data_IF_874064469292
#
_entry.id   IF_874064469292
#
_cell.length_a   1.000
_cell.length_b   1.000
_cell.length_c   1.000
_cell.angle_alpha   90.00
_cell.angle_beta   90.00
_cell.angle_gamma   90.00
#
_symmetry.space_group_name_H-M   'P 1'
#
loop_
_entity.id
_entity.type
_entity.pdbx_description
1 polymer ?
#
# COMPACT_ATOMS: atom_id res chain seq x y z
N UNK A 1 -32.64 31.05 19.88
CA UNK A 1 -32.58 29.81 20.13
C UNK A 1 -32.02 28.39 19.25
N UNK A 2 -31.48 28.08 18.33
CA UNK A 2 -31.31 27.08 17.45
C UNK A 2 -31.27 25.88 17.67
N UNK A 3 -32.67 25.38 18.00
CA UNK A 3 -33.37 24.06 18.00
C UNK A 3 -33.02 23.82 16.91
N UNK A 4 -32.17 22.35 17.19
CA UNK A 4 -31.48 21.39 15.98
C UNK A 4 -32.86 20.49 15.66
N UNK A 5 -32.98 20.35 14.35
CA UNK A 5 -33.85 19.30 14.12
C UNK A 5 -33.51 17.63 15.06
N UNK A 6 -34.15 17.53 15.25
CA UNK A 6 -34.29 15.47 15.78
C UNK A 6 -33.69 15.00 14.62
N UNK A 7 -33.60 15.11 13.29
CA UNK A 7 -32.56 14.20 12.63
C UNK A 7 -31.11 14.68 12.60
N UNK A 8 -30.86 16.15 12.89
CA UNK A 8 -29.30 16.14 13.30
C UNK A 8 -28.66 15.41 14.36
N UNK A 9 -29.55 15.62 15.32
CA UNK A 9 -29.64 15.22 16.71
C UNK A 9 -29.06 13.79 17.04
N UNK A 10 -30.09 12.55 15.87
CA UNK A 10 -30.18 11.29 15.44
C UNK A 10 -28.66 10.84 14.51
N UNK A 11 -28.10 11.73 13.70
CA UNK A 11 -26.96 11.73 13.16
C UNK A 11 -25.81 11.85 14.14
N UNK A 12 -25.74 13.26 14.89
CA UNK A 12 -24.95 13.27 15.80
C UNK A 12 -24.20 12.13 17.15
N UNK A 13 -26.09 11.19 17.46
CA UNK A 13 -25.68 10.05 18.45
C UNK A 13 -25.27 9.33 18.19
N UNK A 14 -25.19 8.94 16.65
CA UNK A 14 -25.02 7.59 15.86
C UNK A 14 -23.74 7.78 15.98
N UNK A 15 -23.06 8.92 15.02
CA UNK A 15 -21.41 9.48 14.78
C UNK A 15 -20.87 9.40 15.85
N UNK A 16 -21.36 10.24 17.00
CA UNK A 16 -21.25 9.65 18.52
C UNK A 16 -20.80 8.35 19.03
N UNK A 17 -21.81 7.45 18.89
CA UNK A 17 -21.60 6.31 19.78
C UNK A 17 -20.90 5.13 18.88
N UNK A 18 -20.55 5.35 17.72
CA UNK A 18 -19.85 4.54 16.49
C UNK A 18 -18.43 4.76 16.99
N UNK A 19 -17.91 6.42 16.81
CA UNK A 19 -16.60 7.07 16.55
C UNK A 19 -16.03 6.35 18.18
N UNK A 20 -16.42 6.91 19.21
CA UNK A 20 -16.21 6.79 20.68
C UNK A 20 -16.68 5.47 20.92
N UNK A 21 -17.57 4.42 20.61
CA UNK A 21 -17.40 3.47 21.27
C UNK A 21 -16.00 2.08 20.20
N UNK A 22 -16.17 2.47 18.72
CA UNK A 22 -14.83 2.07 18.15
C UNK A 22 -13.50 2.12 18.82
N UNK A 23 -12.94 3.56 19.21
CA UNK A 23 -12.12 4.23 19.47
C UNK A 23 -11.63 3.29 20.88
N UNK A 24 -12.60 3.34 21.81
CA UNK A 24 -12.96 2.63 23.35
C UNK A 24 -12.57 1.20 23.49
N UNK A 25 -13.29 0.51 22.38
CA UNK A 25 -13.15 -0.56 22.21
C UNK A 25 -11.77 -1.34 22.05
N UNK A 26 -11.23 -0.61 20.98
CA UNK A 26 -9.66 -0.19 20.49
C UNK A 26 -8.64 -0.14 21.35
N UNK A 27 -8.91 1.03 22.14
CA UNK A 27 -7.96 1.20 23.26
C UNK A 27 -8.61 0.37 24.49
N UNK A 28 -9.50 -0.25 24.84
CA UNK A 28 -9.46 -0.59 26.06
C UNK A 28 -8.64 -2.51 25.76
N UNK A 29 -9.18 -2.56 24.97
CA UNK A 29 -8.61 -4.28 24.48
C UNK A 29 -7.28 -4.04 24.39
N UNK A 30 -6.39 -3.17 23.68
CA UNK A 30 -4.94 -3.03 24.09
C UNK A 30 -4.63 -3.14 24.89
N UNK A 31 -4.97 -1.96 25.69
CA UNK A 31 -4.23 -1.76 27.34
C UNK A 31 -4.43 -1.97 28.17
N UNK A 32 -5.82 -2.02 28.43
CA UNK A 32 -6.50 -2.76 29.55
C UNK A 32 -7.21 -4.54 29.46
N UNK A 33 -6.88 -5.20 28.96
CA UNK A 33 -7.34 -6.66 28.46
C UNK A 33 -6.28 -7.72 29.66
N UNK A 34 -5.06 -6.82 30.10
CA UNK A 34 -4.34 -8.22 30.81
C UNK A 34 -5.24 -8.09 32.15
N UNK A 35 -5.94 -6.71 32.45
CA UNK A 35 -6.38 -6.48 34.03
C UNK A 35 -7.87 -6.60 34.13
N UNK A 36 -8.58 -6.74 32.74
CA UNK A 36 -10.04 -6.32 32.60
C UNK A 36 -10.67 -7.45 31.84
N UNK A 37 -11.51 -8.28 32.19
CA UNK A 37 -11.84 -9.48 31.42
C UNK A 37 -12.62 -9.11 30.03
N UNK A 38 -12.27 -9.30 29.06
CA UNK A 38 -12.08 -9.20 27.25
C UNK A 38 -14.09 -8.63 27.43
N UNK A 39 -15.13 -9.82 27.87
CA UNK A 39 -16.42 -9.42 28.00
C UNK A 39 -16.92 -8.39 28.51
N UNK A 40 -16.52 -7.46 29.70
CA UNK A 40 -16.81 -6.34 30.47
C UNK A 40 -16.50 -5.23 29.29
N UNK A 41 -14.86 -5.23 28.75
CA UNK A 41 -14.84 -4.47 27.91
C UNK A 41 -15.54 -4.12 26.91
N UNK A 42 -15.95 -5.00 26.12
CA UNK A 42 -17.03 -5.42 25.14
C UNK A 42 -18.40 -4.48 25.68
N UNK A 43 -18.60 -4.81 26.68
CA UNK A 43 -20.10 -4.79 27.44
C UNK A 43 -19.78 -3.88 27.52
N UNK A 44 -19.06 -2.28 27.69
CA UNK A 44 -18.97 -0.99 27.70
C UNK A 44 -19.09 -0.63 26.30
N UNK A 45 -18.20 -1.02 25.42
CA UNK A 45 -18.30 -0.10 23.91
C UNK A 45 -19.43 -0.34 23.63
N UNK A 46 -20.15 -1.86 23.50
CA UNK A 46 -22.04 -1.53 23.48
C UNK A 46 -22.67 -0.77 24.00
N UNK A 47 -22.49 -0.46 25.37
CA UNK A 47 -23.38 0.60 26.08
C UNK A 47 -23.03 1.60 25.41
N UNK A 48 -21.91 2.21 25.62
CA UNK A 48 -21.80 3.72 24.31
C UNK A 48 -22.43 3.90 23.32
N UNK A 49 -22.92 2.53 22.34
CA UNK A 49 -23.26 2.34 21.26
C UNK A 49 -24.88 2.62 21.35
N UNK A 50 -25.42 1.97 22.55
CA UNK A 50 -27.14 2.17 22.76
C UNK A 50 -26.92 3.39 23.45
N UNK A 51 -26.20 3.94 24.26
CA UNK A 51 -26.40 5.32 24.51
C UNK A 51 -26.25 6.54 23.20
N UNK A 52 -25.63 6.21 22.65
CA UNK A 52 -25.46 7.10 20.81
C UNK A 52 -26.57 6.83 20.38
N UNK A 53 -27.55 5.75 20.58
CA UNK A 53 -28.79 5.96 19.41
C UNK A 53 -29.92 6.40 20.63
N UNK A 54 -29.96 6.38 21.87
CA UNK A 54 -30.98 6.90 22.66
C UNK A 54 -31.22 8.43 22.75
N UNK A 55 -29.60 8.81 23.27
CA UNK A 55 -29.59 10.21 23.64
C UNK A 55 -29.61 11.21 22.93
N UNK A 56 -29.99 10.79 21.54
CA UNK A 56 -30.83 12.03 20.80
C UNK A 56 -32.33 11.89 21.03
N UNK A 57 -33.31 10.91 21.62
CA UNK A 57 -34.34 11.10 21.68
C UNK A 57 -34.47 11.63 22.66
N UNK A 58 -33.93 11.09 24.22
CA UNK A 58 -33.93 11.37 25.38
C UNK A 58 -33.64 13.17 25.43
N UNK A 59 -32.60 13.55 25.16
CA UNK A 59 -31.96 15.33 24.79
C UNK A 59 -33.31 15.80 23.67
N UNK A 60 -34.30 15.35 22.81
CA UNK A 60 -34.65 16.15 21.83
C UNK A 60 -36.17 16.20 23.06
N UNK A 61 -36.77 15.18 23.29
CA UNK A 61 -37.40 15.36 24.90
C UNK A 61 -37.51 16.32 26.10
N UNK A 62 -36.22 16.25 26.61
CA UNK A 62 -36.06 17.58 27.68
C UNK A 62 -35.51 18.71 27.04
N UNK A 63 -35.45 19.19 25.79
CA UNK A 63 -35.31 20.27 25.65
C UNK A 63 -36.76 20.72 25.06
N UNK A 64 -37.66 20.38 24.59
CA UNK A 64 -39.14 20.28 24.92
C UNK A 64 -39.93 21.32 26.24
N UNK A 65 -39.14 20.41 27.01
CA UNK A 65 -39.51 20.64 28.45
C UNK A 65 -38.84 21.88 28.85
N UNK A 66 -37.68 22.56 28.08
CA UNK A 66 -36.84 23.69 28.83
C UNK A 66 -35.80 23.51 29.98
N UNK A 67 -36.04 21.49 29.90
CA UNK A 67 -34.93 21.00 31.01
C UNK A 67 -33.53 20.96 30.85
N UNK A 68 -32.99 21.46 29.35
CA UNK A 68 -31.55 21.47 29.24
C UNK A 68 -30.54 22.44 28.43
N UNK A 69 -29.78 23.07 28.64
CA UNK A 69 -29.40 23.36 27.60
C UNK A 69 -28.49 22.85 25.61
N UNK A 70 -29.57 22.77 25.37
CA UNK A 70 -29.32 21.82 24.23
C UNK A 70 -28.07 22.11 23.32
N UNK A 71 -27.91 23.37 23.00
CA UNK A 71 -26.17 23.71 22.40
C UNK A 71 -25.04 23.30 23.13
N UNK A 72 -24.87 23.41 24.72
CA UNK A 72 -24.17 23.03 25.45
C UNK A 72 -23.67 21.52 25.13
N UNK A 73 -24.58 20.62 25.23
CA UNK A 73 -24.26 19.37 24.70
C UNK A 73 -24.45 18.70 24.16
N UNK A 74 -24.77 19.64 23.12
CA UNK A 74 -24.56 19.44 21.36
C UNK A 74 -22.92 19.76 21.01
N UNK A 75 -22.46 20.99 21.52
CA UNK A 75 -20.99 20.84 21.25
C UNK A 75 -19.85 20.33 22.04
N UNK A 76 -20.40 19.66 23.22
CA UNK A 76 -19.62 18.90 24.13
C UNK A 76 -19.35 17.37 23.33
N UNK A 77 -20.77 16.71 22.93
CA UNK A 77 -20.51 15.71 22.12
C UNK A 77 -19.77 15.66 20.84
N UNK A 78 -19.79 16.30 19.83
CA UNK A 78 -18.88 16.76 19.03
C UNK A 78 -17.80 17.02 19.24
N UNK A 79 -17.02 17.80 20.73
CA UNK A 79 -15.87 17.97 21.08
C UNK A 79 -15.23 16.46 21.39
N UNK A 80 -16.50 15.54 21.96
CA UNK A 80 -15.69 14.57 22.47
C UNK A 80 -15.17 13.31 21.48
N UNK A 81 -16.45 13.55 20.58
CA UNK A 81 -16.51 12.67 19.41
C UNK A 81 -15.30 12.99 18.62
N UNK A 82 -15.00 14.37 17.96
CA UNK A 82 -13.60 14.72 17.83
C UNK A 82 -11.97 14.38 18.18
N UNK A 83 -12.65 14.85 19.36
CA UNK A 83 -10.90 14.23 20.07
C UNK A 83 -11.02 12.63 20.43
N UNK A 84 -12.24 11.66 20.19
CA UNK A 84 -11.52 10.68 20.16
C UNK A 84 -10.80 9.86 19.01
N UNK A 85 -11.45 10.35 17.35
CA UNK A 85 -10.63 10.53 16.20
C UNK A 85 -9.25 10.51 16.51
N UNK A 86 -9.13 11.86 16.87
CA UNK A 86 -7.59 12.47 17.05
C UNK A 86 -7.02 12.17 17.90
N UNK A 87 -7.45 11.73 18.91
CA UNK A 87 -6.59 10.43 20.03
C UNK A 87 -6.09 8.71 19.36
N UNK A 88 -7.56 8.53 18.86
CA UNK A 88 -7.07 7.39 17.96
C UNK A 88 -6.26 7.16 17.02
N UNK A 89 -5.61 8.23 15.92
CA UNK A 89 -4.93 8.76 14.88
C UNK A 89 -3.99 8.60 15.64
N UNK A 90 -3.57 9.65 16.81
CA UNK A 90 -2.30 10.09 17.51
C UNK A 90 -1.76 8.95 17.38
N UNK A 91 -2.58 7.76 18.15
CA UNK A 91 -2.63 6.48 19.27
C UNK A 91 -1.54 5.75 18.04
N UNK A 92 -2.29 5.63 16.59
CA UNK A 92 -1.98 4.81 15.75
C UNK A 92 -0.43 5.38 15.17
N UNK A 93 -0.26 7.13 14.96
CA UNK A 93 0.63 7.01 14.70
C UNK A 93 2.52 7.58 15.41
N UNK A 94 1.90 7.32 17.07
CA UNK A 94 3.04 6.83 18.05
C UNK A 94 3.54 5.42 17.74
N UNK A 95 2.00 4.75 17.67
CA UNK A 95 2.54 3.10 17.67
C UNK A 95 3.90 2.45 16.27
N UNK A 96 3.27 2.84 15.23
CA UNK A 96 4.03 2.96 14.15
C UNK A 96 5.61 3.40 14.20
N UNK A 97 5.47 4.63 15.18
CA UNK A 97 7.16 5.33 15.27
C UNK A 97 7.76 4.28 16.25
N UNK A 98 6.98 3.91 17.30
CA UNK A 98 7.86 2.91 18.67
C UNK A 98 7.75 1.25 17.94
N UNK A 99 7.71 1.31 16.71
CA UNK A 99 8.00 0.01 15.31
C UNK A 99 7.08 -1.19 16.35
N UNK A 100 5.60 -0.70 17.21
CA UNK A 100 4.21 -1.42 17.79
C UNK A 100 3.48 -2.06 16.47
N UNK A 101 3.61 -1.25 15.54
CA UNK A 101 2.89 -2.22 14.22
C UNK A 101 3.52 -2.74 13.00
N UNK A 102 3.30 -3.43 12.03
CA UNK A 102 3.80 -4.10 11.16
C UNK A 102 4.84 -5.07 11.37
N UNK A 103 4.39 -5.51 12.10
CA UNK A 103 5.58 -6.58 12.71
C UNK A 103 5.53 -7.79 12.12
N UNK A 104 6.39 -8.48 11.34
CA UNK A 104 6.52 -9.84 10.90
C UNK A 104 7.15 -10.72 11.20
N UNK A 105 5.79 -12.05 11.76
CA UNK A 105 6.58 -12.93 12.89
C UNK A 105 7.52 -13.59 12.09
N UNK A 106 8.81 -14.07 13.05
CA UNK A 106 10.02 -14.78 12.58
C UNK A 106 9.34 -15.62 11.45
N UNK A 107 8.51 -16.68 12.10
CA UNK A 107 8.61 -18.20 11.16
C UNK A 107 7.44 -17.28 9.70
N UNK A 108 6.97 -16.41 9.40
CA UNK A 108 6.73 -16.14 8.29
C UNK A 108 7.64 -15.81 7.19
N UNK A 109 8.98 -15.28 7.28
CA UNK A 109 10.30 -15.03 6.46
C UNK A 109 10.88 -16.15 6.05
N UNK A 110 10.36 -17.67 6.82
CA UNK A 110 10.97 -18.97 6.01
C UNK A 110 10.04 -19.04 5.16
N UNK A 111 8.93 -18.46 4.72
CA UNK A 111 7.95 -18.56 3.88
C UNK A 111 8.10 -18.47 2.69
N UNK A 112 8.12 -18.90 1.21
CA UNK A 112 8.53 -18.56 0.13
C UNK A 112 7.09 -17.18 -0.48
N UNK A 113 8.15 -16.56 -0.94
CA UNK A 113 7.22 -14.87 -1.07
C UNK A 113 6.30 -15.39 -1.72
N UNK A 114 5.80 -15.76 -2.63
CA UNK A 114 4.76 -16.52 -2.94
C UNK A 114 3.36 -16.93 -2.04
N UNK A 115 3.88 -17.47 -1.25
CA UNK A 115 2.83 -18.01 -0.17
C UNK A 115 2.46 -16.96 0.97
N UNK A 116 3.29 -15.52 0.70
CA UNK A 116 2.89 -15.08 2.19
C UNK A 116 1.91 -13.81 1.90
N UNK A 117 0.93 -13.82 2.60
CA UNK A 117 -0.79 -13.85 2.53
C UNK A 117 -0.16 -11.80 2.36
N UNK A 118 -1.44 -11.23 2.08
CA UNK A 118 -0.50 -9.71 1.56
C UNK A 118 -0.64 -8.71 2.66
N UNK A 119 -1.36 -9.25 3.99
CA UNK A 119 -1.37 -8.74 5.66
C UNK A 119 0.29 -8.97 5.69
N UNK A 120 0.89 -9.64 5.54
CA UNK A 120 2.15 -10.13 6.12
C UNK A 120 3.22 -9.33 4.87
N UNK A 121 2.95 -9.32 3.14
CA UNK A 121 3.54 -8.29 2.58
C UNK A 121 3.47 -7.24 2.52
N UNK A 122 2.37 -6.51 3.46
CA UNK A 122 2.38 -4.99 3.28
C UNK A 122 2.81 -4.85 4.37
N UNK A 123 3.10 -4.91 5.60
CA UNK A 123 3.86 -5.31 6.86
C UNK A 123 5.00 -5.51 6.47
N UNK A 124 5.97 -6.23 6.36
CA UNK A 124 7.41 -6.69 5.55
C UNK A 124 7.51 -5.70 4.68
N UNK A 125 7.07 -4.69 3.45
CA UNK A 125 7.12 -3.07 2.94
C UNK A 125 7.08 -2.69 3.83
N UNK A 126 6.60 -2.19 4.76
CA UNK A 126 6.39 -0.94 5.86
C UNK A 126 7.27 -0.89 6.96
N UNK A 127 7.87 -2.24 7.34
CA UNK A 127 8.87 -2.42 8.28
C UNK A 127 10.22 -2.03 7.62
N UNK A 128 10.61 -2.33 6.43
CA UNK A 128 11.47 -2.26 5.95
C UNK A 128 12.22 -1.43 6.10
N UNK A 129 11.38 -0.01 5.51
CA UNK A 129 12.59 1.60 5.71
C UNK A 129 11.63 2.00 6.75
N UNK A 130 11.98 2.56 8.15
CA UNK A 130 11.64 3.29 9.20
C UNK A 130 11.33 4.25 9.35
N UNK A 131 12.59 4.97 8.08
CA UNK A 131 12.06 6.48 7.80
C UNK A 131 10.92 7.04 7.26
N UNK A 132 10.61 5.74 6.14
CA UNK A 132 9.13 5.84 5.57
C UNK A 132 8.31 5.80 6.47
N UNK A 133 8.01 4.74 7.30
CA UNK A 133 7.16 4.54 8.42
C UNK A 133 6.74 5.70 9.46
N UNK A 134 8.04 5.99 9.57
CA UNK A 134 8.20 7.55 10.75
C UNK A 134 7.02 8.95 10.08
N UNK A 135 7.48 9.01 8.63
CA UNK A 135 6.81 9.95 7.88
C UNK A 135 5.47 10.03 7.66
N UNK A 136 5.22 8.81 7.34
CA UNK A 136 3.69 8.24 7.56
C UNK A 136 2.79 8.61 8.67
N UNK A 137 3.82 8.29 9.73
CA UNK A 137 3.32 8.11 11.18
C UNK A 137 3.00 9.96 11.62
N UNK A 138 3.90 10.61 11.17
CA UNK A 138 3.97 11.96 11.67
C UNK A 138 2.88 12.69 10.46
N UNK A 139 2.63 12.44 9.66
CA UNK A 139 1.51 12.92 8.62
C UNK A 139 -0.04 12.40 9.29
N UNK A 140 0.46 11.36 9.94
CA UNK A 140 -1.01 10.96 10.30
C UNK A 140 -1.53 11.48 11.67
N UNK A 141 -0.26 12.03 12.39
CA UNK A 141 -0.27 12.59 14.03
C UNK A 141 -0.65 14.42 13.89
N UNK A 142 0.05 14.70 12.55
CA UNK A 142 -0.29 15.98 12.17
C UNK A 142 -1.89 16.46 11.40
N UNK A 143 -2.08 15.41 10.71
CA UNK A 143 -3.63 15.72 10.18
C UNK A 143 -4.67 15.48 11.56
N UNK A 144 -4.54 14.96 12.66
CA UNK A 144 -4.95 14.94 13.68
C UNK A 144 -4.84 15.46 14.85
N UNK A 145 -3.72 16.24 14.88
CA UNK A 145 -3.86 17.48 15.29
C UNK A 145 -4.32 19.32 14.44
N UNK A 146 -3.98 19.19 12.84
CA UNK A 146 -4.84 20.08 12.56
C UNK A 146 -6.40 20.11 12.93
N UNK A 147 -7.05 18.94 12.83
CA UNK A 147 -8.73 18.42 13.14
C UNK A 147 -9.14 19.26 14.19
N UNK A 148 -8.05 19.02 15.54
CA UNK A 148 -7.87 19.90 16.94
C UNK A 148 -8.43 21.58 16.85
N UNK A 149 -7.58 22.24 15.89
CA UNK A 149 -7.52 23.83 16.29
C UNK A 149 -8.72 23.85 15.10
N UNK A 150 -9.62 24.55 15.66
CA UNK A 150 -10.96 25.30 14.76
C UNK A 150 -10.71 26.28 13.79
N UNK A 151 -9.25 26.68 13.62
CA UNK A 151 -8.74 27.39 12.18
C UNK A 151 -8.46 26.43 11.28
N UNK A 152 -7.76 25.21 11.43
CA UNK A 152 -7.25 24.85 10.87
C UNK A 152 -8.17 23.19 9.92
N UNK A 153 -8.98 23.34 11.08
CA UNK A 153 -9.85 21.86 11.15
C UNK A 153 -10.39 21.48 9.78
N UNK A 154 -10.99 22.54 8.71
CA UNK A 154 -10.82 22.10 7.11
C UNK A 154 -10.10 21.52 6.79
N UNK A 155 -8.65 21.91 6.55
CA UNK A 155 -7.51 21.48 6.09
C UNK A 155 -7.49 19.93 6.67
N UNK A 156 -7.17 20.22 8.01
CA UNK A 156 -7.14 18.36 8.72
C UNK A 156 -8.57 17.94 8.10
N UNK A 157 -9.58 17.69 8.11
CA UNK A 157 -10.75 17.02 7.49
C UNK A 157 -10.13 16.36 6.35
N UNK A 158 -9.67 17.31 5.20
CA UNK A 158 -9.15 17.37 3.92
C UNK A 158 -8.35 15.75 3.70
N UNK A 159 -7.76 16.20 4.87
CA UNK A 159 -6.19 15.14 5.03
C UNK A 159 -6.55 14.06 5.56
N UNK A 160 -7.64 14.30 6.35
CA UNK A 160 -7.63 13.10 7.09
C UNK A 160 -8.52 11.85 6.19
N UNK A 161 -9.65 12.80 5.07
CA UNK A 161 -9.83 11.65 4.09
C UNK A 161 -9.22 10.96 3.71
N UNK A 162 -8.31 11.57 2.96
CA UNK A 162 -7.13 11.47 1.79
C UNK A 162 -6.63 10.37 2.68
N UNK A 163 -6.02 10.41 3.87
CA UNK A 163 -5.16 9.62 4.71
C UNK A 163 -6.19 7.92 5.01
N UNK A 164 -7.38 8.37 5.22
CA UNK A 164 -8.37 7.33 5.95
C UNK A 164 -8.91 6.27 4.32
N UNK A 165 -8.81 7.03 3.90
CA UNK A 165 -9.30 6.58 2.35
C UNK A 165 -7.93 5.42 1.60
N UNK A 166 -6.88 6.26 1.88
CA UNK A 166 -5.72 4.90 1.43
C UNK A 166 -5.32 4.17 2.71
N UNK A 167 -5.96 3.75 3.43
CA UNK A 167 -5.58 3.32 4.50
C UNK A 167 -6.47 2.02 4.14
N UNK A 168 -8.38 2.08 3.98
CA UNK A 168 -8.91 1.75 3.95
C UNK A 168 -9.18 0.83 2.69
N UNK A 169 -7.80 1.41 1.37
CA UNK A 169 -7.86 0.32 0.24
C UNK A 169 -6.04 -0.02 0.71
N UNK A 170 -5.33 0.30 1.67
CA UNK A 170 -4.92 -1.21 1.40
C UNK A 170 -5.51 -2.37 2.90
N UNK A 171 -6.58 -1.89 3.42
CA UNK A 171 -6.72 -2.55 4.06
C UNK A 171 -7.72 -3.80 3.05
N UNK A 172 -8.42 -3.54 2.24
CA UNK A 172 -9.02 -3.91 0.95
C UNK A 172 -8.32 -4.87 0.19
N UNK A 173 -7.19 -4.06 -0.52
CA UNK A 173 -6.36 -4.94 -1.42
C UNK A 173 -5.68 -6.31 -0.74
N UNK A 174 -5.07 -5.78 0.90
CA UNK A 174 -4.30 -6.69 1.09
C UNK A 174 -5.06 -7.62 1.93
N UNK A 175 -6.09 -7.87 1.82
CA UNK A 175 -7.06 -8.46 2.86
C UNK A 175 -6.97 -8.99 4.33
N UNK A 176 -6.93 -7.57 5.21
CA UNK A 176 -6.69 -7.44 5.96
C UNK A 176 -7.43 -7.24 7.04
N UNK A 177 -7.66 -8.04 8.36
CA UNK A 177 -8.73 -8.19 9.52
C UNK A 177 -9.62 -7.51 9.09
N UNK A 178 -11.22 -8.01 9.11
CA UNK A 178 -11.92 -7.02 9.10
C UNK A 178 -12.17 -6.20 10.04
N UNK A 179 -11.94 -6.54 11.52
CA UNK A 179 -12.14 -5.74 12.39
C UNK A 179 -11.46 -4.16 12.28
N UNK A 180 -10.17 -4.09 11.75
CA UNK A 180 -9.61 -2.95 11.19
C UNK A 180 -9.91 -2.08 9.77
N UNK A 181 -10.48 -3.07 9.08
CA UNK A 181 -11.36 -2.53 7.90
C UNK A 181 -12.34 -1.44 8.53
N UNK A 182 -13.16 -2.10 9.53
CA UNK A 182 -14.85 -1.45 9.72
C UNK A 182 -14.27 -0.29 10.91
N UNK A 183 -13.10 -0.44 11.57
CA UNK A 183 -12.84 0.94 12.20
C UNK A 183 -12.38 1.71 11.15
N UNK A 184 -11.05 1.94 10.33
CA UNK A 184 -11.29 2.83 9.36
C UNK A 184 -12.34 3.50 8.79
N UNK A 185 -13.13 2.44 8.17
CA UNK A 185 -14.44 2.49 7.44
C UNK A 185 -15.39 3.87 9.01
N UNK A 186 -15.70 3.59 9.75
CA UNK A 186 -16.47 4.10 10.61
C UNK A 186 -15.90 5.47 11.45
N UNK A 187 -14.37 5.37 11.26
CA UNK A 187 -13.62 6.72 11.41
C UNK A 187 -13.64 7.74 10.03
N UNK A 188 -13.55 7.15 8.75
CA UNK A 188 -14.25 8.18 7.78
C UNK A 188 -15.85 8.66 7.74
N UNK A 189 -16.28 7.80 8.21
CA UNK A 189 -17.75 8.14 8.19
C UNK A 189 -18.05 9.02 9.45
N UNK A 190 -16.94 9.21 10.36
CA UNK A 190 -16.84 10.27 11.36
C UNK A 190 -16.18 11.63 11.15
N UNK A 191 -15.13 11.51 10.07
CA UNK A 191 -14.90 12.51 9.26
C UNK A 191 -15.29 13.42 8.54
N UNK A 192 -16.38 12.25 7.77
CA UNK A 192 -17.69 13.30 6.43
C UNK A 192 -18.74 13.42 7.62
N UNK A 193 -18.86 13.08 8.58
CA UNK A 193 -20.35 14.00 8.97
C UNK A 193 -19.59 15.36 10.02
N UNK A 194 -18.35 15.54 9.92
CA UNK A 194 -17.76 16.87 10.49
C UNK A 194 -17.77 17.41 9.70
N UNK A 195 -16.99 16.88 7.92
CA UNK A 195 -17.42 18.00 6.84
C UNK A 195 -18.54 18.65 6.69
N UNK A 196 -19.59 17.42 6.32
CA UNK A 196 -20.82 18.11 6.03
C UNK A 196 -21.61 19.35 7.15
N UNK A 197 -20.67 19.36 8.44
CA UNK A 197 -21.05 20.70 9.14
C UNK A 197 -20.69 21.50 8.38
N UNK A 198 -19.06 21.62 7.86
CA UNK A 198 -18.39 23.14 6.87
C UNK A 198 -18.69 22.99 5.87
N UNK A 199 -19.89 22.36 5.20
CA UNK A 199 -19.64 22.15 3.82
C UNK A 199 -19.92 23.40 2.98
N UNK A 200 -20.39 24.52 3.13
CA UNK A 200 -20.34 25.31 2.80
C UNK A 200 -18.79 25.64 2.52
N UNK A 201 -18.21 25.75 3.61
CA UNK A 201 -16.33 26.33 3.49
C UNK A 201 -15.78 25.59 2.48
N UNK A 202 -15.79 24.24 2.80
CA UNK A 202 -15.66 23.19 1.49
C UNK A 202 -15.63 23.73 0.04
N UNK A 203 -16.60 23.83 0.03
CA UNK A 203 -17.31 24.71 -1.74
C UNK A 203 -16.80 25.43 -2.02
N UNK A 204 -16.75 26.37 -1.00
CA UNK A 204 -15.94 27.85 -1.13
C UNK A 204 -14.59 27.35 -1.80
N UNK A 205 -13.81 26.43 -0.53
CA UNK A 205 -12.25 26.18 -1.21
C UNK A 205 -12.31 25.83 -2.18
N UNK A 206 -12.68 24.90 -2.80
CA UNK A 206 -12.58 24.37 -3.87
C UNK A 206 -12.88 24.98 -4.76
N UNK A 207 -14.28 25.43 -5.23
CA UNK A 207 -14.66 26.01 -6.43
C UNK A 207 -13.98 27.60 -6.19
N UNK A 208 -14.18 28.45 -5.25
CA UNK A 208 -13.69 30.00 -5.46
C UNK A 208 -12.14 29.78 -6.22
N UNK A 209 -11.73 30.68 -7.12
CA UNK A 209 -10.58 30.99 -7.67
C UNK A 209 -9.46 31.60 -7.00
N UNK A 210 -8.45 30.93 -6.67
CA UNK A 210 -7.38 31.71 -5.76
C UNK A 210 -7.60 33.56 -6.57
N UNK A 211 -7.31 33.98 -4.75
CA UNK A 211 -6.46 35.57 -5.49
C UNK A 211 -5.63 35.67 -5.83
N UNK A 212 -5.76 36.55 -6.79
CA UNK A 212 -4.49 36.76 -7.91
C UNK A 212 -4.02 36.30 -9.09
N UNK A 213 -4.57 35.13 -8.54
CA UNK A 213 -4.34 34.12 -9.99
C UNK A 213 -4.69 34.85 -11.39
N UNK A 214 -3.89 35.52 -12.26
CA UNK A 214 -4.03 36.27 -13.64
C UNK A 214 -4.59 34.49 -14.64
N UNK A 215 -5.26 34.49 -15.29
CA UNK A 215 -5.86 33.95 -16.00
C UNK A 215 -5.22 34.32 -17.52
N UNK A 216 -4.68 32.99 -18.28
CA UNK A 216 -3.91 32.63 -19.59
C UNK A 216 -4.79 34.03 -20.72
N UNK A 217 -4.98 35.03 -21.08
CA UNK A 217 -5.65 35.87 -22.08
C UNK A 217 -5.76 35.40 -23.38
N UNK A 218 -6.48 33.58 -23.44
CA UNK A 218 -6.90 32.74 -24.37
C UNK A 218 -8.01 32.76 -24.47
N UNK A 219 -8.74 32.80 -25.72
CA UNK A 219 -9.85 31.55 -25.74
C UNK A 219 -10.16 30.35 -24.58
N UNK A 220 -11.19 30.47 -24.05
CA UNK A 220 -11.57 29.03 -23.47
C UNK A 220 -11.26 27.69 -24.07
N UNK A 221 -11.63 27.80 -25.33
CA UNK A 221 -11.17 26.57 -26.59
C UNK A 221 -9.97 25.93 -25.94
N UNK A 222 -9.06 27.10 -26.94
CA UNK A 222 -7.45 26.48 -26.53
C UNK A 222 -6.78 26.29 -24.83
N UNK A 223 -7.49 26.67 -23.70
CA UNK A 223 -7.73 26.64 -22.32
C UNK A 223 -7.74 24.87 -22.26
N UNK A 224 -8.39 24.47 -23.13
CA UNK A 224 -9.28 23.69 -22.51
C UNK A 224 -8.14 22.04 -23.73
N UNK A 225 -8.12 22.65 -24.71
CA UNK A 225 -7.45 21.77 -25.64
C UNK A 225 -5.42 21.76 -25.14
N UNK A 226 -5.19 22.81 -23.84
CA UNK A 226 -4.10 22.75 -23.45
C UNK A 226 -4.23 21.59 -22.21
N UNK A 227 -5.36 21.62 -21.41
CA UNK A 227 -6.03 20.93 -20.41
C UNK A 227 -5.74 19.01 -20.87
N UNK A 228 -6.52 18.99 -22.56
CA UNK A 228 -6.84 17.83 -22.53
C UNK A 228 -5.50 17.11 -23.36
N UNK A 229 -4.60 18.01 -23.59
CA UNK A 229 -3.28 18.02 -24.32
C UNK A 229 -2.34 17.01 -23.25
N UNK A 230 -2.80 17.68 -22.00
CA UNK A 230 -1.93 16.71 -20.81
C UNK A 230 -2.12 15.80 -20.60
N UNK A 231 -3.32 14.54 -20.62
CA UNK A 231 -3.82 13.13 -21.40
C UNK A 231 -3.13 12.90 -22.79
N UNK A 232 -3.45 13.58 -23.60
CA UNK A 232 -3.07 12.84 -25.07
C UNK A 232 -1.29 12.53 -24.70
N UNK A 233 -0.41 13.66 -24.20
CA UNK A 233 0.86 13.41 -24.38
C UNK A 233 1.23 12.09 -23.62
N UNK A 234 0.94 11.57 -22.52
CA UNK A 234 1.34 10.16 -21.43
C UNK A 234 1.04 9.03 -22.46
N UNK A 235 -0.02 9.24 -23.03
CA UNK A 235 -0.41 8.15 -24.69
C UNK A 235 0.27 8.08 -25.47
N UNK A 236 0.52 9.43 -26.40
CA UNK A 236 1.23 9.15 -26.96
C UNK A 236 2.83 8.55 -26.91
N UNK A 237 3.24 9.39 -25.52
CA UNK A 237 4.53 8.32 -24.99
C UNK A 237 4.93 7.33 -24.70
N UNK A 238 3.59 6.69 -24.31
CA UNK A 238 3.50 4.99 -24.40
C UNK A 238 3.43 4.37 -25.52
N UNK A 239 2.93 4.72 -26.52
CA UNK A 239 3.06 4.11 -27.91
C UNK A 239 4.19 3.91 -28.77
N UNK A 240 5.17 5.05 -28.06
CA UNK A 240 6.89 4.53 -28.40
C UNK A 240 7.30 4.05 -27.20
N UNK A 241 6.91 3.41 -26.02
CA UNK A 241 7.82 2.64 -25.33
C UNK A 241 7.35 1.40 -25.65
N UNK A 242 8.78 0.61 -25.92
CA UNK A 242 8.48 -0.63 -26.28
C UNK A 242 8.23 -1.09 -24.91
N UNK A 243 7.96 -2.46 -25.21
CA UNK A 243 7.51 -3.29 -24.02
C UNK A 243 8.50 -4.04 -23.44
N UNK A 244 8.65 -4.17 -22.01
CA UNK A 244 10.13 -4.71 -21.59
C UNK A 244 10.85 -6.39 -22.34
N UNK A 245 9.43 -6.84 -22.85
CA UNK A 245 9.91 -8.29 -23.14
C UNK A 245 9.65 -8.63 -24.43
N UNK A 246 10.72 -8.46 -24.97
CA UNK A 246 10.71 -8.73 -26.45
C UNK A 246 11.18 -10.23 -27.04
N UNK A 247 11.21 -11.03 -25.90
CA UNK A 247 11.08 -12.52 -26.38
C UNK A 247 10.30 -13.03 -25.38
N UNK A 248 8.82 -13.38 -25.56
CA UNK A 248 7.87 -13.74 -24.18
C UNK A 248 8.54 -15.26 -24.86
N UNK A 249 8.26 -15.98 -25.60
CA UNK A 249 8.70 -17.38 -26.08
C UNK A 249 9.81 -18.11 -25.04
N UNK A 250 11.01 -17.17 -24.56
CA UNK A 250 12.20 -17.38 -24.27
C UNK A 250 12.18 -16.98 -22.54
N UNK A 251 11.32 -15.83 -22.92
CA UNK A 251 11.06 -15.31 -20.93
C UNK A 251 10.61 -16.54 -19.87
N UNK A 252 11.36 -16.92 -18.97
CA UNK A 252 11.19 -17.88 -17.92
C UNK A 252 12.12 -18.71 -16.94
N UNK A 253 12.12 -19.35 -15.94
CA UNK A 253 13.01 -19.84 -15.30
C UNK A 253 13.23 -21.29 -16.15
N UNK A 254 14.72 -21.66 -16.43
CA UNK A 254 14.84 -22.77 -16.68
C UNK A 254 16.16 -23.74 -16.24
N UNK A 255 15.77 -25.37 -15.82
CA UNK A 255 16.71 -25.77 -15.21
C UNK A 255 17.60 -26.88 -15.90
N UNK A 256 18.50 -26.63 -15.51
CA UNK A 256 19.38 -27.48 -16.12
C UNK A 256 20.01 -28.81 -16.24
N UNK A 257 19.87 -29.76 -16.93
CA UNK A 257 19.69 -31.20 -16.64
C UNK A 257 20.74 -31.81 -17.44
N UNK A 258 21.44 -31.41 -18.02
CA UNK A 258 22.77 -31.73 -19.15
C UNK A 258 23.62 -30.73 -19.32
N UNK A 259 24.67 -30.20 -17.87
CA UNK A 259 25.73 -29.06 -18.31
C UNK A 259 26.52 -30.30 -18.63
N UNK A 260 27.56 -29.77 -19.79
CA UNK A 260 28.88 -30.52 -20.47
C UNK A 260 29.70 -29.02 -20.41
N UNK A 261 31.07 -29.05 -19.66
CA UNK A 261 32.10 -27.67 -19.83
C UNK A 261 32.95 -29.14 -20.90
N UNK A 262 33.78 -28.53 -21.92
CA UNK A 262 34.58 -29.26 -23.03
C UNK A 262 34.15 -31.12 -23.11
N UNK A 263 33.03 -30.94 -23.29
CA UNK A 263 32.29 -32.42 -23.42
C UNK A 263 32.13 -33.15 -22.34
N UNK A 264 32.96 -32.72 -21.44
CA UNK A 264 32.92 -33.68 -20.01
C UNK A 264 31.31 -33.03 -19.27
N UNK A 265 30.66 -34.46 -18.79
CA UNK A 265 29.17 -34.16 -18.14
C UNK A 265 29.68 -33.68 -16.75
N UNK A 266 28.48 -32.70 -15.86
CA UNK A 266 28.84 -31.93 -15.07
C UNK A 266 27.37 -31.80 -14.25
N UNK A 267 27.03 -32.40 -13.10
CA UNK A 267 25.69 -32.30 -12.01
C UNK A 267 26.17 -31.98 -10.58
N UNK A 268 25.06 -31.27 -10.23
CA UNK A 268 25.31 -31.14 -8.94
C UNK A 268 24.86 -32.20 -8.50
N UNK A 269 25.91 -32.44 -7.39
CA UNK A 269 25.87 -33.35 -6.17
C UNK A 269 25.13 -32.92 -5.03
N UNK A 270 25.17 -31.35 -4.66
CA UNK A 270 24.99 -30.92 -3.42
C UNK A 270 24.39 -29.71 -3.67
N UNK A 271 22.97 -29.49 -2.91
CA UNK A 271 23.08 -27.89 -2.47
C UNK A 271 23.47 -26.63 -2.47
N UNK A 272 24.57 -27.20 -2.50
CA UNK A 272 25.93 -26.19 -1.65
C UNK A 272 27.34 -26.22 -2.96
N UNK A 273 26.95 -26.84 -3.74
CA UNK A 273 27.90 -26.88 -4.84
C UNK A 273 28.16 -25.87 -6.18
N UNK A 274 28.44 -25.27 -6.71
CA UNK A 274 29.31 -24.76 -7.73
C UNK A 274 29.12 -25.03 -9.16
N UNK A 275 27.99 -25.74 -8.93
CA UNK A 275 27.06 -26.28 -10.30
C UNK A 275 26.20 -25.29 -10.87
N UNK A 276 26.01 -24.74 -12.06
CA UNK A 276 24.92 -24.62 -12.76
C UNK A 276 23.63 -25.28 -12.62
N UNK A 277 22.76 -24.44 -12.04
CA UNK A 277 21.51 -25.74 -11.52
C UNK A 277 20.40 -24.79 -12.42
N UNK A 278 20.34 -23.31 -13.27
CA UNK A 278 19.01 -22.88 -13.21
C UNK A 278 19.77 -21.64 -14.36
N UNK A 279 19.55 -21.23 -15.08
CA UNK A 279 19.04 -19.93 -16.39
C UNK A 279 18.29 -19.38 -16.16
N UNK A 280 17.94 -17.80 -15.90
CA UNK A 280 16.87 -17.14 -16.02
C UNK A 280 16.74 -16.46 -17.30
N UNK A 281 15.72 -16.36 -18.28
CA UNK A 281 15.75 -15.21 -19.24
C UNK A 281 14.26 -14.45 -18.79
N UNK A 282 14.88 -12.99 -18.66
CA UNK A 282 13.84 -12.52 -17.87
C UNK A 282 13.65 -11.04 -18.80
N UNK A 283 12.90 -10.27 -18.51
CA UNK A 283 12.37 -9.24 -19.12
C UNK A 283 13.20 -8.15 -19.08
N UNK A 284 13.91 -7.16 -20.42
CA UNK A 284 14.63 -6.13 -20.20
C UNK A 284 16.27 -7.08 -21.31
N UNK A 285 15.41 -8.46 -21.37
CA UNK A 285 16.77 -8.86 -22.16
C UNK A 285 18.03 -9.51 -20.83
N UNK A 286 17.51 -10.47 -19.58
CA UNK A 286 17.99 -10.22 -18.84
C UNK A 286 18.65 -12.09 -18.85
N UNK A 287 19.90 -12.25 -18.16
CA UNK A 287 20.03 -13.86 -18.76
C UNK A 287 20.78 -13.86 -17.03
N UNK A 288 20.27 -14.56 -16.34
CA UNK A 288 20.92 -14.83 -14.80
C UNK A 288 21.41 -16.77 -15.02
N UNK A 289 22.67 -16.38 -14.82
CA UNK A 289 23.08 -18.12 -14.24
C UNK A 289 23.19 -18.01 -12.76
N UNK A 290 22.50 -18.96 -12.18
CA UNK A 290 22.59 -19.17 -10.70
C UNK A 290 23.06 -20.63 -10.71
N UNK A 291 24.30 -20.42 -9.25
CA UNK A 291 25.31 -21.53 -9.42
C UNK A 291 24.28 -22.19 -8.06
N UNK A 292 23.37 -22.54 -7.68
CA UNK A 292 22.55 -23.50 -6.48
C UNK A 292 22.26 -22.43 -5.30
N UNK A 293 22.82 -21.21 -5.51
CA UNK A 293 22.71 -20.29 -3.94
C UNK A 293 22.89 -18.68 -4.25
N UNK A 294 22.09 -18.19 -4.05
CA UNK A 294 21.66 -16.82 -4.65
C UNK A 294 22.92 -15.61 -4.74
N UNK A 295 23.46 -16.14 -3.79
CA UNK A 295 25.48 -15.27 -3.69
C UNK A 295 25.95 -15.46 -5.04
N UNK A 296 26.02 -16.63 -6.00
CA UNK A 296 26.67 -17.08 -6.81
C UNK A 296 25.69 -17.00 -8.02
N UNK A 297 25.59 -16.09 -8.50
CA UNK A 297 24.70 -15.59 -9.80
C UNK A 297 25.50 -14.75 -10.85
N UNK A 298 25.67 -14.98 -12.11
CA UNK A 298 26.08 -14.47 -13.32
C UNK A 298 24.72 -13.56 -13.57
N UNK A 299 24.78 -12.20 -13.40
CA UNK A 299 23.77 -11.68 -14.36
C UNK A 299 24.17 -10.39 -15.26
N UNK A 300 23.54 -10.60 -16.58
CA UNK A 300 24.14 -9.95 -17.73
C UNK A 300 22.67 -9.63 -18.93
N UNK A 301 23.05 -8.89 -19.24
CA UNK A 301 21.97 -8.74 -20.86
C UNK A 301 22.24 -10.01 -22.21
N UNK A 302 21.00 -10.35 -22.77
CA UNK A 302 22.16 -11.48 -24.00
C UNK A 302 20.79 -10.28 -24.85
N UNK A 303 21.80 -10.65 -26.18
CA UNK A 303 21.62 -10.23 -27.25
C UNK A 303 21.13 -11.56 -27.94
N UNK A 304 19.78 -11.39 -29.13
CA UNK A 304 19.57 -12.80 -29.43
C UNK A 304 19.24 -12.32 -31.14
N UNK A 305 19.82 -12.96 -31.83
CA UNK A 305 19.37 -12.81 -33.20
C UNK A 305 19.04 -13.99 -33.66
N UNK A 306 17.17 -13.80 -34.35
CA UNK A 306 16.62 -14.84 -34.74
C UNK A 306 17.22 -15.44 -35.79
N UNK A 307 18.34 -14.71 -36.94
CA UNK A 307 18.21 -15.43 -38.11
C UNK A 307 18.93 -16.52 -37.82
N UNK A 308 20.16 -16.59 -37.28
CA UNK A 308 20.92 -17.78 -36.71
C UNK A 308 21.08 -18.50 -35.70
N UNK A 309 20.05 -17.86 -34.82
CA UNK A 309 20.20 -18.63 -33.30
C UNK A 309 21.41 -18.36 -32.66
N UNK A 310 22.06 -17.10 -33.00
CA UNK A 310 23.46 -16.66 -31.91
C UNK A 310 22.67 -15.73 -31.04
N UNK A 311 23.20 -16.23 -29.97
CA UNK A 311 23.35 -15.35 -28.94
C UNK A 311 24.54 -15.21 -28.59
N UNK A 312 24.71 -14.21 -27.75
CA UNK A 312 25.97 -13.15 -26.89
C UNK A 312 25.21 -12.70 -25.46
N UNK A 313 25.67 -13.06 -24.65
CA UNK A 313 25.55 -12.42 -23.08
C UNK A 313 26.46 -11.72 -22.46
N UNK A 314 26.50 -10.03 -22.63
CA UNK A 314 27.74 -9.46 -21.78
C UNK A 314 27.11 -8.80 -20.09
N UNK A 315 28.06 -10.09 -19.41
CA UNK A 315 27.68 -9.56 -18.25
C UNK A 315 28.17 -8.14 -17.12
N UNK A 316 27.17 -7.96 -16.63
CA UNK A 316 26.93 -7.04 -15.59
C UNK A 316 27.80 -7.09 -14.46
N UNK A 317 27.17 -8.51 -14.09
CA UNK A 317 27.81 -8.37 -12.66
C UNK A 317 28.30 -10.13 -12.52
N UNK A 318 29.60 -10.90 -12.16
CA UNK A 318 30.83 -9.73 -11.91
C UNK A 318 31.14 -9.03 -13.19
N UNK A 319 31.07 -7.64 -13.07
CA UNK A 319 32.01 -7.22 -14.14
C UNK A 319 33.24 -7.41 -14.79
N UNK A 320 34.38 -8.12 -13.51
CA UNK A 320 35.51 -7.90 -13.94
C UNK A 320 36.31 -9.04 -14.59
N UNK A 321 35.56 -10.27 -14.49
CA UNK A 321 35.72 -11.64 -14.24
C UNK A 321 35.43 -12.10 -15.26
N UNK A 322 34.47 -12.02 -16.67
CA UNK A 322 34.11 -13.06 -17.41
C UNK A 322 33.94 -12.39 -18.69
N UNK A 323 34.18 -13.46 -19.50
CA UNK A 323 34.44 -13.45 -21.02
C UNK A 323 33.09 -13.20 -21.40
N UNK A 324 32.40 -12.57 -22.51
CA UNK A 324 30.94 -12.70 -23.55
C UNK A 324 30.61 -13.95 -23.03
N UNK A 325 29.51 -14.73 -23.05
CA UNK A 325 29.17 -15.93 -23.96
C UNK A 325 28.59 -15.87 -24.72
N UNK A 326 29.32 -16.77 -26.13
CA UNK A 326 29.03 -16.45 -27.04
C UNK A 326 28.80 -17.76 -27.79
N UNK A 327 27.33 -18.17 -28.41
CA UNK A 327 26.65 -19.18 -28.63
C UNK A 327 25.92 -19.29 -29.61
N UNK A 328 24.81 -20.04 -29.56
CA UNK A 328 23.89 -20.51 -30.02
C UNK A 328 22.58 -21.58 -29.35
N UNK A 329 21.58 -20.86 -29.49
CA UNK A 329 20.51 -21.31 -28.55
C UNK A 329 19.36 -22.03 -29.79
N UNK A 330 19.50 -23.60 -29.57
CA UNK A 330 18.87 -24.45 -30.52
C UNK A 330 17.54 -24.97 -29.48
N UNK A 331 16.22 -25.00 -30.41
CA UNK A 331 15.05 -25.21 -29.69
C UNK A 331 14.54 -26.78 -30.52
N UNK A 332 14.41 -27.85 -29.66
CA UNK A 332 14.55 -28.96 -29.99
C UNK A 332 12.46 -29.49 -29.33
N UNK A 333 11.75 -29.76 -29.51
CA UNK A 333 10.63 -30.26 -28.85
C UNK A 333 10.21 -30.20 -27.71
N UNK A 334 10.18 -28.43 -27.36
CA UNK A 334 9.93 -28.35 -26.09
C UNK A 334 10.88 -27.77 -25.48
N UNK A 335 12.69 -28.45 -25.54
CA UNK A 335 13.48 -27.90 -24.87
C UNK A 335 14.42 -27.28 -25.53
N UNK A 336 15.08 -26.33 -24.75
CA UNK A 336 16.35 -25.40 -25.10
C UNK A 336 17.47 -25.61 -24.99
N UNK A 337 18.59 -25.96 -26.34
CA UNK A 337 19.82 -26.28 -25.56
C UNK A 337 20.40 -24.81 -26.09
N UNK A 338 21.63 -24.89 -25.08
CA UNK A 338 22.49 -23.68 -25.59
C UNK A 338 23.81 -23.77 -25.44
N UNK A 339 24.29 -23.67 -26.78
CA UNK A 339 25.49 -24.62 -27.20
C UNK A 339 26.77 -23.39 -27.54
N UNK A 340 27.88 -22.81 -26.52
CA UNK A 340 28.74 -21.78 -26.48
C UNK A 340 30.08 -21.78 -26.10
N UNK A 341 30.16 -20.89 -25.66
CA UNK A 341 32.18 -20.80 -24.87
C UNK A 341 31.78 -19.38 -24.26
N UNK A 342 32.57 -19.69 -23.26
CA UNK A 342 32.96 -18.71 -22.12
C UNK A 342 34.06 -18.84 -21.37
N UNK A 343 35.46 -17.82 -21.26
CA UNK A 343 36.25 -18.18 -20.53
C UNK A 343 37.37 -19.27 -21.25
N UNK A 344 36.89 -19.38 -22.32
CA UNK A 344 37.93 -20.31 -23.49
C UNK A 344 37.14 -22.16 -23.20
N UNK A 345 35.90 -21.87 -22.14
CA UNK A 345 35.96 -23.26 -21.94
C UNK A 345 34.25 -23.47 -22.77
N UNK A 346 33.83 -24.26 -23.63
CA UNK A 346 32.97 -24.74 -24.43
C UNK A 346 31.60 -25.29 -23.58
N UNK A 347 30.62 -24.52 -22.90
CA UNK A 347 29.58 -24.72 -22.68
C UNK A 347 28.07 -25.46 -22.88
N UNK A 348 27.91 -26.53 -23.24
CA UNK A 348 26.58 -26.82 -23.59
C UNK A 348 25.52 -27.28 -22.45
N UNK A 349 24.44 -26.70 -22.34
CA UNK A 349 23.34 -26.85 -21.52
C UNK A 349 21.74 -26.99 -22.04
N UNK A 350 21.15 -28.37 -21.59
CA UNK A 350 19.83 -28.49 -21.84
C UNK A 350 19.10 -28.03 -21.03
N UNK A 351 17.88 -27.00 -21.30
CA UNK A 351 17.35 -26.31 -20.32
C UNK A 351 15.91 -26.67 -20.72
N UNK A 352 14.98 -27.23 -19.86
CA UNK A 352 13.69 -27.53 -18.95
C UNK A 352 13.23 -26.58 -18.31
N UNK A 353 11.77 -26.07 -19.20
CA UNK A 353 11.58 -24.65 -18.35
C UNK A 353 10.28 -25.50 -16.99
#
# INVERSE_FOLDING_TARGET
MYSTSLKNKIWLGVCFGLVVGVVFRRLSFKYFSPWIPTPFLLGIGILVLIAGLILPYVWHARERRNGINGVKLKTNLEHLTLYALCLDSIMFGVQKIQGLQMIVLLGKLDLPLSSLPGETLMWAFFKYSYPFTVAIALLQILTAVLLLFSRTRLFGLILAIIMLTFIICLDVFYHLPVGVLLHAIISLLGVFYFLSQDWKRLTDFIFQPLQGTKSLNISNLYKNMYRISLFIWPLLFSLIYDFPDKHPKLTGKYQVENLKINDVPFKAKSPKDSVLTTVYMDLEDDFVLDFNDYRYRYIGTYFLNEKNDSITVKWRYPSDKLDEFKGRLIRTNGKLVLNGKMNDEKLEMKLSK
#
